data_IF_026241157279
#
_entry.id   IF_026241157279
#
_cell.length_a   1.000
_cell.length_b   1.000
_cell.length_c   1.000
_cell.angle_alpha   90.00
_cell.angle_beta   90.00
_cell.angle_gamma   90.00
#
_symmetry.space_group_name_H-M   'P 1'
#
loop_
_entity.id
_entity.type
_entity.pdbx_description
1 polymer ?
#
# COMPACT_ATOMS: atom_id res chain seq x y z
N UNK A 1 6.18 25.27 -16.41
CA UNK A 1 6.84 23.51 -17.63
C UNK A 1 7.83 24.67 -18.31
N UNK A 2 7.54 26.03 -19.42
CA UNK A 2 8.83 26.38 -20.35
C UNK A 2 10.13 26.60 -19.42
N UNK A 3 10.32 26.70 -17.62
CA UNK A 3 11.54 26.84 -17.33
C UNK A 3 12.48 25.81 -17.30
N UNK A 4 11.88 24.70 -17.45
CA UNK A 4 12.47 23.20 -17.01
C UNK A 4 13.33 22.77 -18.55
N UNK A 5 12.36 23.02 -19.27
CA UNK A 5 12.79 22.58 -20.95
C UNK A 5 12.76 20.66 -21.16
N UNK A 6 12.08 20.87 -20.38
CA UNK A 6 12.11 19.17 -20.26
C UNK A 6 10.48 18.97 -20.97
N UNK A 7 10.44 17.46 -21.74
CA UNK A 7 8.77 17.01 -22.23
C UNK A 7 8.33 16.21 -21.52
N UNK A 8 6.83 16.72 -20.81
CA UNK A 8 6.02 16.73 -20.12
C UNK A 8 4.60 16.24 -21.33
N UNK A 9 4.06 15.08 -20.21
CA UNK A 9 2.81 14.55 -20.86
C UNK A 9 1.77 14.48 -19.22
N UNK A 10 0.86 14.64 -19.13
CA UNK A 10 -0.56 14.33 -18.36
C UNK A 10 -1.03 13.19 -18.91
N UNK A 11 -1.12 12.34 -17.77
CA UNK A 11 -2.07 11.56 -17.75
C UNK A 11 -3.77 11.50 -17.13
N UNK A 12 -4.40 11.54 -17.27
CA UNK A 12 -5.62 12.32 -16.45
C UNK A 12 -6.37 10.72 -16.06
N UNK A 13 -6.13 10.30 -15.05
CA UNK A 13 -6.36 8.82 -14.22
C UNK A 13 -8.53 9.46 -14.06
N UNK A 14 -9.46 8.70 -14.50
CA UNK A 14 -10.60 9.24 -13.97
C UNK A 14 -10.72 8.67 -12.58
N UNK A 15 -11.58 9.34 -11.96
CA UNK A 15 -12.26 9.09 -10.50
C UNK A 15 -13.29 7.98 -10.70
N UNK A 16 -13.22 6.75 -9.94
CA UNK A 16 -14.09 5.77 -10.05
C UNK A 16 -15.11 6.15 -9.08
N UNK A 17 -16.63 6.40 -8.90
CA UNK A 17 -17.39 6.74 -8.01
C UNK A 17 -18.21 5.75 -7.58
N UNK A 18 -17.79 4.48 -7.88
CA UNK A 18 -18.57 3.54 -7.03
C UNK A 18 -18.57 2.97 -5.95
N UNK A 19 -19.28 2.42 -4.83
CA UNK A 19 -19.56 2.43 -3.81
C UNK A 19 -19.32 1.36 -2.97
N UNK A 20 -18.89 0.34 -3.61
CA UNK A 20 -18.73 -1.20 -3.22
C UNK A 20 -17.35 -2.16 -3.88
N UNK A 21 -16.86 -2.80 -3.36
CA UNK A 21 -15.97 -3.93 -3.80
C UNK A 21 -16.20 -4.53 -4.73
N UNK A 22 -17.50 -4.86 -4.74
CA UNK A 22 -18.12 -5.28 -6.00
C UNK A 22 -18.09 -4.35 -7.04
N UNK A 23 -18.13 -3.21 -7.24
CA UNK A 23 -18.39 -2.15 -8.11
C UNK A 23 -17.44 -1.93 -8.70
N UNK A 24 -16.43 -2.47 -7.99
CA UNK A 24 -14.58 -1.91 -8.58
C UNK A 24 -14.50 -2.98 -9.25
N UNK A 25 -15.20 -4.48 -9.54
CA UNK A 25 -15.17 -5.34 -10.68
C UNK A 25 -15.87 -4.63 -12.10
N UNK A 26 -17.14 -4.15 -11.89
CA UNK A 26 -17.90 -3.45 -12.74
C UNK A 26 -17.71 -2.23 -12.95
N UNK A 27 -16.27 -1.81 -13.15
CA UNK A 27 -16.13 -0.14 -13.76
C UNK A 27 -16.46 -0.05 -15.27
N UNK A 28 -17.63 0.91 -15.50
CA UNK A 28 -17.72 1.22 -16.92
C UNK A 28 -16.44 1.18 -17.88
N UNK A 29 -17.12 0.68 -18.67
CA UNK A 29 -16.09 0.12 -19.88
C UNK A 29 -15.48 1.30 -20.87
N UNK A 30 -16.49 2.20 -20.73
CA UNK A 30 -15.97 3.70 -21.25
C UNK A 30 -15.22 4.27 -20.68
N UNK A 31 -15.04 4.35 -19.19
CA UNK A 31 -14.06 5.16 -18.34
C UNK A 31 -12.37 3.84 -18.29
N UNK A 32 -12.90 2.72 -18.67
CA UNK A 32 -11.39 2.16 -18.74
C UNK A 32 -11.07 1.94 -20.55
N UNK A 33 -11.40 2.61 -21.44
CA UNK A 33 -11.10 2.57 -22.78
C UNK A 33 -11.14 4.34 -23.07
N UNK A 34 -10.99 5.16 -22.03
CA UNK A 34 -10.78 6.19 -22.31
C UNK A 34 -9.40 6.36 -21.43
N UNK A 35 -9.24 5.76 -20.06
CA UNK A 35 -7.78 5.71 -20.28
C UNK A 35 -6.61 4.47 -20.44
N UNK A 36 -7.28 3.83 -21.08
CA UNK A 36 -6.27 2.95 -22.31
C UNK A 36 -6.08 3.79 -22.92
N UNK A 37 -6.77 4.68 -23.79
CA UNK A 37 -6.35 5.67 -24.55
C UNK A 37 -5.15 6.57 -24.38
N UNK A 38 -5.60 6.85 -23.18
CA UNK A 38 -4.23 7.67 -22.86
C UNK A 38 -2.96 7.00 -22.38
N UNK A 39 -2.98 5.97 -22.00
CA UNK A 39 -2.20 5.07 -21.92
C UNK A 39 -0.89 4.73 -23.28
N UNK A 40 -1.83 4.64 -24.15
CA UNK A 40 -1.50 4.37 -25.89
C UNK A 40 -0.76 5.95 -26.29
N UNK A 41 -1.67 6.79 -26.10
CA UNK A 41 -1.10 8.34 -26.33
C UNK A 41 0.46 8.62 -25.79
N UNK A 42 0.68 8.13 -24.39
CA UNK A 42 1.31 8.07 -23.12
C UNK A 42 2.87 7.00 -23.91
N UNK A 43 2.45 5.97 -24.85
CA UNK A 43 2.94 5.09 -25.65
C UNK A 43 4.02 5.77 -26.48
N UNK A 44 3.32 6.94 -27.03
CA UNK A 44 3.31 7.11 -29.01
C UNK A 44 4.24 8.48 -27.90
N UNK A 45 4.10 9.17 -27.12
CA UNK A 45 4.57 10.33 -26.14
C UNK A 45 6.36 10.04 -26.01
N UNK A 46 6.11 8.87 -25.38
CA UNK A 46 7.73 8.13 -25.18
C UNK A 46 8.34 7.82 -26.04
N UNK A 47 7.98 7.40 -27.22
CA UNK A 47 8.68 6.68 -28.62
C UNK A 47 8.90 8.41 -29.33
N UNK A 48 8.02 8.69 -29.20
CA UNK A 48 8.72 9.95 -30.00
C UNK A 48 10.48 11.16 -29.36
N UNK A 49 10.01 10.88 -27.97
CA UNK A 49 10.89 11.19 -26.90
C UNK A 49 11.99 10.92 -27.33
N UNK A 50 11.99 9.56 -27.12
CA UNK A 50 13.44 8.50 -27.04
C UNK A 50 13.89 8.12 -28.18
N UNK A 51 13.11 8.27 -29.10
CA UNK A 51 13.19 7.54 -30.91
C UNK A 51 13.24 5.94 -30.72
N UNK A 52 12.35 5.55 -29.79
CA UNK A 52 12.77 3.98 -29.69
C UNK A 52 11.20 3.48 -29.79
N UNK A 53 10.68 3.08 -30.60
CA UNK A 53 9.64 2.33 -30.81
C UNK A 53 9.13 1.08 -29.98
N UNK A 54 8.09 1.02 -29.41
CA UNK A 54 7.20 -0.38 -28.47
C UNK A 54 8.23 -1.50 -28.85
N UNK A 55 8.79 -2.40 -28.22
CA UNK A 55 9.00 -4.24 -28.61
C UNK A 55 8.03 -4.51 -27.94
N UNK A 56 6.94 -5.73 -28.53
CA UNK A 56 5.83 -5.92 -27.94
C UNK A 56 6.09 -7.11 -27.18
N UNK A 57 7.39 -8.05 -27.44
CA UNK A 57 8.06 -8.80 -26.64
C UNK A 57 8.29 -8.46 -25.37
N UNK A 58 9.28 -7.17 -25.50
CA UNK A 58 9.83 -6.46 -24.32
C UNK A 58 8.72 -6.15 -23.77
N UNK A 59 7.67 -5.53 -24.11
CA UNK A 59 6.51 -4.84 -23.45
C UNK A 59 5.61 -6.00 -22.93
N UNK A 60 5.18 -6.98 -23.42
CA UNK A 60 4.49 -7.97 -22.64
C UNK A 60 5.40 -9.17 -21.77
N UNK A 61 6.59 -9.28 -21.76
CA UNK A 61 7.63 -9.57 -21.15
C UNK A 61 7.65 -8.25 -19.50
N UNK A 62 7.31 -7.31 -19.61
CA UNK A 62 7.76 -6.44 -18.33
C UNK A 62 6.14 -6.65 -17.50
N UNK A 63 5.09 -7.10 -18.19
CA UNK A 63 3.91 -7.47 -17.41
C UNK A 63 3.83 -8.40 -16.91
N UNK A 64 4.27 -9.26 -17.82
CA UNK A 64 4.51 -10.85 -16.89
C UNK A 64 5.42 -10.37 -15.59
N UNK A 65 6.42 -9.97 -15.96
CA UNK A 65 7.32 -9.70 -14.10
C UNK A 65 6.52 -9.02 -13.42
N UNK A 66 6.00 -7.93 -13.92
CA UNK A 66 5.14 -6.80 -12.70
C UNK A 66 4.13 -8.01 -12.20
N UNK A 67 3.34 -8.71 -12.74
CA UNK A 67 2.35 -9.98 -12.46
C UNK A 67 2.53 -10.48 -11.18
N UNK A 68 4.23 -11.39 -11.57
CA UNK A 68 5.11 -12.24 -10.96
C UNK A 68 5.58 -11.02 -9.68
N UNK A 69 6.08 -10.04 -9.57
CA UNK A 69 5.90 -9.06 -8.31
C UNK A 69 4.73 -9.13 -7.54
N UNK A 70 3.62 -8.80 -8.08
CA UNK A 70 2.16 -8.62 -7.29
C UNK A 70 1.89 -9.82 -6.99
N UNK A 71 2.22 -11.45 -7.51
CA UNK A 71 1.50 -12.79 -6.96
C UNK A 71 2.71 -13.16 -5.53
N UNK A 72 3.78 -12.99 -5.74
CA UNK A 72 4.92 -12.96 -4.64
C UNK A 72 4.55 -11.90 -3.72
N UNK A 73 4.04 -10.44 -3.52
CA UNK A 73 3.69 -9.98 -2.79
C UNK A 73 2.40 -10.30 -1.65
N UNK A 74 1.50 -10.85 -2.80
CA UNK A 74 0.51 -11.10 -2.10
C UNK A 74 0.53 -12.97 -1.48
N UNK A 75 1.18 -13.50 -1.81
CA UNK A 75 2.10 -14.98 -1.15
C UNK A 75 2.72 -14.51 0.32
N UNK A 76 3.36 -13.27 0.68
CA UNK A 76 3.95 -12.76 1.61
C UNK A 76 3.16 -12.22 2.34
N UNK A 77 2.11 -11.40 1.93
CA UNK A 77 0.91 -10.94 2.80
C UNK A 77 0.33 -12.06 3.21
N UNK A 78 0.10 -13.25 3.02
CA UNK A 78 -0.22 -14.33 3.63
C UNK A 78 0.07 -15.03 4.38
N UNK A 79 1.55 -15.29 4.25
CA UNK A 79 1.86 -15.50 5.53
C UNK A 79 2.60 -14.53 6.53
N UNK A 80 1.94 -12.85 6.25
CA UNK A 80 1.83 -11.98 7.80
C UNK A 80 0.62 -12.40 8.53
N UNK A 81 -0.26 -13.33 8.22
CA UNK A 81 -1.47 -13.94 9.40
C UNK A 81 -1.13 -14.81 10.13
N UNK A 82 -0.06 -15.44 9.97
CA UNK A 82 1.09 -16.38 10.93
C UNK A 82 1.01 -15.67 12.28
N UNK A 83 1.11 -16.28 13.33
CA UNK A 83 1.10 -15.50 14.85
C UNK A 83 2.26 -16.44 15.66
N UNK A 84 3.53 -15.94 15.86
CA UNK A 84 3.52 -14.70 15.74
C UNK A 84 3.82 -14.29 14.09
N UNK A 85 3.70 -13.26 14.11
CA UNK A 85 3.84 -12.36 12.67
C UNK A 85 5.42 -12.41 11.93
N UNK A 86 5.27 -13.07 11.12
CA UNK A 86 7.16 -13.31 10.48
C UNK A 86 7.57 -12.25 10.39
N UNK A 87 6.96 -11.00 9.67
CA UNK A 87 7.37 -9.46 8.52
C UNK A 87 6.24 -8.68 9.34
N UNK A 88 7.03 -7.22 10.12
CA UNK A 88 5.71 -6.16 10.24
C UNK A 88 5.51 -5.17 9.21
N UNK A 89 5.08 -3.92 9.34
CA UNK A 89 5.36 -2.63 8.23
C UNK A 89 6.24 -2.19 8.56
N UNK A 90 7.45 -2.09 9.72
CA UNK A 90 8.46 -1.80 9.40
C UNK A 90 9.19 -2.05 8.27
N UNK A 91 9.53 -3.43 8.15
CA UNK A 91 9.81 -4.08 6.83
C UNK A 91 9.34 -3.55 5.65
N UNK A 92 7.79 -3.65 5.67
CA UNK A 92 7.02 -2.99 4.05
C UNK A 92 7.38 -1.75 4.08
N UNK A 93 7.57 -0.95 4.89
CA UNK A 93 7.96 0.16 4.28
C UNK A 93 9.32 0.78 3.65
N UNK A 94 10.33 -0.27 3.34
CA UNK A 94 11.56 -0.60 2.80
C UNK A 94 11.17 -1.32 1.61
N UNK A 95 10.52 -2.66 1.37
CA UNK A 95 10.17 -3.68 0.52
C UNK A 95 8.96 -3.44 -0.24
N UNK A 96 8.32 -2.56 0.15
CA UNK A 96 7.02 -1.60 -1.09
C UNK A 96 7.99 -1.45 -2.28
N UNK A 97 9.07 -0.60 -2.33
CA UNK A 97 9.66 0.36 -3.34
C UNK A 97 9.79 -0.42 -4.37
N UNK A 98 10.36 -1.57 -4.66
CA UNK A 98 10.40 -2.19 -5.73
C UNK A 98 9.16 -2.27 -6.74
N UNK A 99 8.04 -2.69 -5.89
CA UNK A 99 7.04 -2.71 -6.94
C UNK A 99 6.60 -1.07 -6.98
N UNK A 100 6.27 -0.28 -6.46
CA UNK A 100 6.97 1.47 -6.92
C UNK A 100 7.17 1.27 -7.76
N UNK A 101 8.39 1.12 -8.11
CA UNK A 101 9.35 2.19 -8.87
C UNK A 101 9.88 1.06 -9.77
N UNK A 102 9.56 -0.16 -9.92
CA UNK A 102 10.48 -1.31 -10.78
C UNK A 102 9.97 -2.76 -10.97
N UNK A 103 8.70 -2.97 -11.31
CA UNK A 103 7.81 -4.12 -10.87
C UNK A 103 8.23 -4.86 -12.26
N UNK A 104 8.51 -4.04 -13.36
CA UNK A 104 8.24 -4.72 -14.71
C UNK A 104 10.01 -5.55 -14.87
N UNK A 105 10.57 -5.28 -13.79
CA UNK A 105 12.64 -5.47 -13.71
C UNK A 105 12.58 -7.11 -12.87
N UNK A 106 13.61 -7.93 -13.88
CA UNK A 106 13.79 -9.22 -13.00
C UNK A 106 14.26 -9.00 -11.36
N UNK A 107 15.25 -8.02 -11.61
CA UNK A 107 15.74 -7.39 -10.04
C UNK A 107 14.65 -7.35 -8.67
N UNK A 108 13.41 -7.05 -8.84
CA UNK A 108 12.35 -7.12 -8.32
C UNK A 108 11.42 -8.41 -8.09
N UNK A 109 11.58 -9.06 -9.13
CA UNK A 109 11.00 -10.29 -8.77
C UNK A 109 12.34 -10.85 -8.08
N UNK A 110 13.64 -10.51 -8.26
CA UNK A 110 14.12 -11.86 -7.19
C UNK A 110 14.40 -11.02 -6.28
N UNK A 111 14.09 -10.15 -5.98
CA UNK A 111 13.96 -9.81 -4.24
C UNK A 111 13.03 -10.07 -3.60
N UNK A 112 11.77 -10.13 -3.98
CA UNK A 112 10.90 -10.72 -3.78
C UNK A 112 10.51 -12.21 -3.61
N UNK A 113 11.13 -13.03 -4.36
CA UNK A 113 11.40 -14.48 -4.26
C UNK A 113 12.56 -15.03 -3.15
N UNK A 114 13.64 -13.71 -3.07
CA UNK A 114 14.21 -13.98 -1.73
C UNK A 114 13.69 -13.78 -0.40
N UNK A 115 12.85 -12.45 -0.14
CA UNK A 115 12.19 -11.90 0.64
C UNK A 115 11.10 -13.29 1.27
N UNK A 116 10.51 -13.95 0.39
CA UNK A 116 9.36 -14.64 0.38
C UNK A 116 9.85 -15.63 0.90
N UNK A 117 10.83 -16.76 0.49
CA UNK A 117 11.86 -17.70 0.93
C UNK A 117 12.16 -17.70 2.47
N UNK A 118 12.62 -16.19 3.01
CA UNK A 118 13.27 -15.47 3.83
C UNK A 118 11.88 -15.53 5.42
N UNK A 119 10.76 -15.14 4.78
CA UNK A 119 9.77 -15.19 5.80
C UNK A 119 8.89 -16.49 5.80
N UNK A 120 9.05 -17.36 4.67
CA UNK A 120 8.67 -18.34 5.11
C UNK A 120 9.26 -19.41 5.97
N UNK A 121 10.68 -19.64 6.22
CA UNK A 121 11.45 -20.17 6.99
C UNK A 121 10.96 -19.51 8.52
N UNK A 122 10.81 -18.15 8.43
CA UNK A 122 10.53 -17.90 9.73
C UNK A 122 9.30 -18.35 10.20
N UNK A 123 8.29 -18.45 9.55
CA UNK A 123 7.04 -18.94 9.51
C UNK A 123 7.14 -20.39 10.09
N UNK A 124 7.96 -21.36 9.38
CA UNK A 124 8.19 -22.37 9.57
C UNK A 124 9.02 -23.23 10.92
N UNK A 125 9.93 -21.79 10.96
CA UNK A 125 10.42 -21.99 12.66
C UNK A 125 9.58 -21.22 13.84
N UNK A 126 8.21 -20.87 13.16
CA UNK A 126 7.89 -19.92 14.43
C UNK A 126 7.95 -18.79 15.33
N UNK A 127 9.15 -18.34 14.37
CA UNK A 127 9.77 -16.86 14.50
C UNK A 127 8.91 -15.70 13.89
N UNK A 128 8.66 -14.77 14.57
CA UNK A 128 7.80 -13.46 14.41
C UNK A 128 9.31 -12.19 14.40
N UNK A 129 8.49 -11.22 14.01
CA UNK A 129 8.86 -9.52 14.64
C UNK A 129 9.46 -9.50 15.95
N UNK A 130 9.10 -10.05 16.80
CA UNK A 130 9.16 -10.33 18.49
C UNK A 130 8.77 -11.38 18.66
N UNK A 131 9.15 -12.23 20.09
CA UNK A 131 9.00 -13.41 20.45
C UNK A 131 7.56 -13.41 21.14
N UNK A 132 7.63 -11.90 21.47
CA UNK A 132 6.35 -11.77 22.77
C UNK A 132 5.46 -10.93 21.72
N UNK A 133 4.80 -11.57 20.65
CA UNK A 133 3.24 -10.87 20.20
C UNK A 133 2.14 -10.88 21.36
N UNK A 134 1.88 -9.60 21.61
CA UNK A 134 0.44 -9.54 22.42
C UNK A 134 -0.71 -8.96 21.81
N UNK A 135 -0.13 -8.32 21.15
CA UNK A 135 -0.95 -7.03 20.17
C UNK A 135 -1.40 -7.37 18.41
N UNK A 136 -1.78 -7.09 18.07
CA UNK A 136 -1.46 -7.31 16.39
C UNK A 136 -2.27 -5.93 16.07
N UNK A 137 -1.57 -4.75 15.31
CA UNK A 137 -2.15 -3.72 14.99
C UNK A 137 -2.27 -3.50 13.61
N UNK A 138 -3.44 -2.75 13.05
CA UNK A 138 -3.31 -2.07 11.78
C UNK A 138 -2.97 -0.62 11.62
N UNK A 139 -1.75 -0.26 10.88
CA UNK A 139 -0.96 0.93 10.32
C UNK A 139 -1.43 1.35 9.56
N UNK A 140 -2.40 2.44 9.10
CA UNK A 140 -3.32 3.44 8.33
C UNK A 140 -1.94 3.74 8.23
N UNK A 141 -1.58 4.78 7.20
CA UNK A 141 -0.55 5.95 6.45
C UNK A 141 0.82 5.68 6.20
N UNK A 142 1.21 6.92 5.86
CA UNK A 142 2.55 7.01 5.01
C UNK A 142 3.48 6.81 6.51
N UNK A 143 4.25 6.11 6.26
CA UNK A 143 5.66 5.88 7.40
C UNK A 143 6.16 7.36 7.58
N UNK A 144 6.67 8.03 8.54
CA UNK A 144 7.68 9.13 8.74
C UNK A 144 9.05 8.69 8.32
N UNK A 145 9.34 9.81 6.96
CA UNK A 145 10.47 8.80 5.96
C UNK A 145 11.70 10.12 6.91
N UNK A 146 11.55 10.72 8.01
CA UNK A 146 12.33 11.75 8.52
C UNK A 146 13.09 10.41 10.19
N UNK A 147 12.25 9.67 10.70
CA UNK A 147 12.61 8.77 11.64
C UNK A 147 11.35 7.89 11.47
N UNK A 148 11.90 6.63 10.75
CA UNK A 148 11.15 5.69 10.75
C UNK A 148 11.68 4.40 12.04
N UNK A 149 12.04 4.70 12.98
CA UNK A 149 12.73 3.88 13.90
C UNK A 149 11.14 4.12 14.69
N UNK A 150 9.87 4.99 14.42
CA UNK A 150 9.34 5.30 15.37
C UNK A 150 8.32 4.00 15.16
N UNK A 151 8.11 3.35 13.72
CA UNK A 151 7.65 1.68 13.40
C UNK A 151 7.72 0.78 14.68
N UNK A 152 9.03 0.96 15.28
CA UNK A 152 9.59 -0.14 16.04
C UNK A 152 9.02 -0.17 17.60
N UNK A 153 8.51 1.32 18.03
CA UNK A 153 8.17 1.12 18.94
C UNK A 153 7.06 0.47 19.93
N UNK A 154 6.13 0.20 18.81
CA UNK A 154 5.11 -0.98 19.16
C UNK A 154 5.60 -2.49 19.55
N UNK A 155 7.06 -2.55 19.42
CA UNK A 155 7.82 -3.97 19.58
C UNK A 155 7.89 -3.97 21.05
N UNK A 156 8.53 -3.09 21.58
CA UNK A 156 9.06 -2.76 23.14
C UNK A 156 7.77 -2.94 24.24
N UNK A 157 6.66 -2.97 23.52
CA UNK A 157 5.35 -3.14 24.17
C UNK A 157 4.71 -4.53 24.09
N UNK A 158 5.01 -5.24 23.41
CA UNK A 158 4.93 -6.54 22.63
C UNK A 158 3.50 -6.37 21.48
N UNK A 159 3.39 -5.30 20.40
CA UNK A 159 2.88 -5.16 19.43
C UNK A 159 3.09 -4.68 18.36
N UNK A 160 2.84 -5.56 17.46
CA UNK A 160 3.35 -5.61 15.97
C UNK A 160 2.26 -4.95 15.17
N UNK A 161 3.30 -3.85 14.28
CA UNK A 161 2.46 -3.27 13.11
C UNK A 161 2.33 -4.51 11.76
N UNK A 162 1.53 -5.01 11.94
CA UNK A 162 1.10 -6.81 10.64
C UNK A 162 0.81 -6.07 9.30
N UNK A 163 0.39 -5.01 9.10
CA UNK A 163 -0.35 -4.30 8.00
C UNK A 163 -0.37 -3.01 7.72
N UNK A 164 -0.01 -2.18 6.65
CA UNK A 164 -0.66 -1.25 6.05
C UNK A 164 -1.87 -0.96 5.48
N UNK A 165 -2.71 -0.52 5.17
CA UNK A 165 -3.53 0.07 4.17
C UNK A 165 -3.03 0.87 2.80
N UNK A 166 -1.23 1.35 2.80
CA UNK A 166 -1.06 2.33 1.75
C UNK A 166 -0.71 1.47 0.59
N UNK A 167 0.06 0.00 1.15
CA UNK A 167 -0.07 -1.28 0.27
C UNK A 167 -0.84 -1.31 -1.23
N UNK A 168 -2.10 -1.17 -0.71
CA UNK A 168 -3.46 -0.93 -1.55
C UNK A 168 -3.32 -0.60 -2.48
N UNK A 169 -2.27 0.97 -2.80
CA UNK A 169 -2.19 1.70 -4.12
C UNK A 169 -1.30 0.78 -4.92
N UNK A 170 -0.67 -0.40 -4.87
CA UNK A 170 0.31 -1.03 -5.10
C UNK A 170 -0.06 -2.38 -6.38
N UNK A 171 -0.90 -2.83 -5.31
CA UNK A 171 -1.99 -4.05 -5.74
C UNK A 171 -2.85 -3.77 -6.95
N UNK A 172 -3.32 -5.02 -7.33
CA UNK A 172 -3.72 -5.11 -8.28
C UNK A 172 -3.58 -6.36 -9.71
N UNK A 173 -4.40 -6.40 -10.78
CA UNK A 173 -3.51 -7.40 -11.40
C UNK A 173 -3.11 -6.68 -12.67
N UNK A 174 -2.09 -7.46 -13.36
CA UNK A 174 -1.42 -6.78 -14.40
C UNK A 174 -1.49 -8.28 -15.43
N UNK A 175 -2.58 -7.98 -16.38
CA UNK A 175 -2.72 -8.40 -17.07
C UNK A 175 -1.83 -8.45 -18.65
N UNK A 176 -0.82 -9.59 -18.26
CA UNK A 176 0.09 -9.81 -19.70
C UNK A 176 -0.85 -10.27 -21.23
N UNK A 177 -1.56 -10.47 -21.32
CA UNK A 177 -2.05 -10.94 -22.50
C UNK A 177 -3.05 -9.68 -23.05
N UNK A 178 -3.58 -8.65 -22.18
CA UNK A 178 -4.12 -7.46 -22.01
C UNK A 178 -3.83 -6.03 -21.40
N UNK A 179 -2.42 -5.64 -21.61
CA UNK A 179 -1.69 -4.89 -20.74
C UNK A 179 -2.17 -3.43 -20.35
N UNK A 180 -2.91 -2.82 -21.44
CA UNK A 180 -2.88 -2.00 -21.38
C UNK A 180 -4.75 -1.31 -20.70
N UNK A 181 -5.46 -2.68 -21.09
CA UNK A 181 -6.44 -2.75 -20.03
C UNK A 181 -6.33 -3.17 -18.87
N UNK A 182 -5.51 -4.31 -18.26
CA UNK A 182 -5.59 -4.70 -17.13
C UNK A 182 -4.60 -3.35 -16.25
N UNK A 183 -3.98 -2.76 -16.78
CA UNK A 183 -3.43 -1.36 -16.01
C UNK A 183 -3.95 -0.60 -16.20
N UNK A 184 -5.13 -0.12 -16.87
CA UNK A 184 -6.46 0.67 -16.27
C UNK A 184 -7.29 0.21 -15.69
N UNK A 185 -7.51 -1.00 -15.93
CA UNK A 185 -8.28 -1.46 -14.20
C UNK A 185 -7.79 -1.62 -13.13
N UNK A 186 -6.55 -2.00 -13.05
CA UNK A 186 -5.79 -1.88 -11.85
C UNK A 186 -5.60 -0.41 -11.23
N UNK A 187 -5.41 0.44 -12.01
CA UNK A 187 -5.30 1.84 -11.79
C UNK A 187 -6.20 3.23 -11.19
N UNK A 188 -7.42 2.52 -11.91
CA UNK A 188 -8.76 2.86 -11.52
C UNK A 188 -9.64 2.28 -9.90
N UNK A 189 -9.24 1.02 -9.93
CA UNK A 189 -9.52 0.05 -8.94
C UNK A 189 -8.91 0.35 -7.53
N UNK A 190 -8.19 1.30 -7.83
CA UNK A 190 -7.68 1.76 -6.57
C UNK A 190 -8.63 2.30 -5.31
N UNK A 191 -7.61 1.64 -4.32
CA UNK A 191 -8.99 1.86 -2.92
C UNK A 191 -9.19 3.41 -2.77
N UNK A 192 -8.01 4.25 -3.19
CA UNK A 192 -7.73 5.66 -2.47
C UNK A 192 -8.58 6.57 -4.19
N UNK A 193 -8.95 5.92 -4.71
CA UNK A 193 -9.90 6.12 -6.18
C UNK A 193 -11.13 6.33 -5.58
N UNK A 194 -12.11 7.66 -5.18
CA UNK A 194 -13.62 7.60 -5.26
C UNK A 194 -13.41 7.60 -3.87
N UNK A 195 -14.62 7.10 -3.58
CA UNK A 195 -15.08 7.30 -2.05
C UNK A 195 -14.85 6.71 -0.74
N UNK A 196 -14.35 7.27 0.40
CA UNK A 196 -13.89 6.66 1.12
C UNK A 196 -14.74 5.67 2.04
N UNK A 197 -15.35 5.28 1.82
CA UNK A 197 -16.02 3.14 1.66
C UNK A 197 -15.02 2.34 0.82
N UNK A 198 -14.66 2.93 -0.11
CA UNK A 198 -13.30 1.72 -0.96
C UNK A 198 -12.48 1.92 0.35
N UNK A 199 -12.10 2.84 0.66
CA UNK A 199 -10.67 2.32 2.06
C UNK A 199 -11.49 1.82 3.16
N UNK A 200 -12.68 2.15 3.52
CA UNK A 200 -13.46 1.40 4.85
C UNK A 200 -13.28 -0.45 4.22
N UNK A 201 -13.95 -0.21 2.86
CA UNK A 201 -13.99 -1.84 2.72
C UNK A 201 -12.83 -2.58 2.70
N UNK A 202 -11.93 -1.73 2.43
CA UNK A 202 -10.01 -2.57 2.04
C UNK A 202 -9.65 -2.85 3.42
N UNK A 203 -9.91 -1.76 4.26
CA UNK A 203 -8.99 -1.89 6.17
C UNK A 203 -10.00 -2.89 6.91
N UNK A 204 -11.61 -2.91 6.47
CA UNK A 204 -12.30 -4.07 7.06
C UNK A 204 -11.76 -5.68 6.98
N UNK A 205 -11.34 -5.53 5.47
CA UNK A 205 -11.07 -7.13 5.02
C UNK A 205 -9.40 -7.17 5.49
N UNK A 206 -8.51 -6.02 5.83
CA UNK A 206 -7.22 -6.18 6.69
C UNK A 206 -7.41 -6.56 8.05
N UNK A 207 -8.51 -5.89 8.85
CA UNK A 207 -9.10 -6.09 10.98
C UNK A 207 -9.34 -7.42 10.33
N UNK A 208 -10.23 -8.05 9.82
CA UNK A 208 -10.66 -9.22 9.85
C UNK A 208 -9.85 -10.43 9.77
N UNK A 209 -9.03 -10.32 8.15
CA UNK A 209 -8.12 -11.09 8.07
C UNK A 209 -6.81 -11.28 8.72
N UNK A 210 -6.58 -10.15 9.57
CA UNK A 210 -4.99 -10.42 10.20
C UNK A 210 -5.17 -9.89 11.44
N UNK A 211 -6.38 -10.33 12.39
CA UNK A 211 -7.07 -10.87 13.43
C UNK A 211 -6.16 -9.09 14.51
N UNK A 212 -6.68 -7.88 13.98
CA UNK A 212 -5.94 -7.10 14.63
C UNK A 212 -6.92 -6.79 15.70
N UNK A 213 -5.92 -5.99 16.63
CA UNK A 213 -6.28 -5.89 18.03
C UNK A 213 -6.70 -4.46 18.27
N UNK A 214 -5.87 -3.23 17.48
CA UNK A 214 -6.11 -1.80 17.41
C UNK A 214 -5.48 -1.12 15.81
N UNK A 215 -5.91 -0.22 16.10
CA UNK A 215 -5.63 0.47 14.80
C UNK A 215 -4.66 2.06 15.15
N UNK A 216 -3.51 1.96 14.10
CA UNK A 216 -2.98 2.93 14.51
C UNK A 216 -3.12 3.99 13.22
N UNK A 217 -3.30 5.30 13.48
CA UNK A 217 -3.42 5.96 12.24
C UNK A 217 -2.40 7.51 11.99
N UNK A 218 -1.51 7.15 11.15
CA UNK A 218 -0.70 8.35 11.07
C UNK A 218 -1.13 9.18 10.14
N UNK A 219 -1.50 10.82 10.02
CA UNK A 219 -2.28 11.65 9.67
C UNK A 219 -0.99 12.57 9.19
N UNK A 220 -0.87 12.24 7.64
CA UNK A 220 -0.21 13.38 7.10
C UNK A 220 -1.07 14.35 6.76
N UNK A 221 -0.52 15.70 7.31
CA UNK A 221 -1.56 16.77 6.97
C UNK A 221 -1.51 17.39 5.48
N UNK A 222 -0.30 16.64 4.82
CA UNK A 222 -0.43 17.60 3.13
C UNK A 222 -1.04 16.65 2.47
N UNK A 223 -1.58 15.27 2.89
CA UNK A 223 -2.23 15.13 1.95
C UNK A 223 -3.42 14.33 1.96
N UNK A 224 -4.22 15.71 2.04
CA UNK A 224 -5.77 16.28 1.78
C UNK A 224 -6.76 14.55 1.36
N UNK A 225 -6.61 13.87 0.72
CA UNK A 225 -7.12 12.96 0.32
C UNK A 225 -7.05 12.03 1.48
N UNK A 226 -5.66 11.67 1.80
CA UNK A 226 -5.53 10.82 2.78
C UNK A 226 -5.96 11.00 3.83
N UNK A 227 -6.43 12.49 4.48
CA UNK A 227 -5.71 12.86 5.51
C UNK A 227 -7.61 12.89 5.93
N UNK A 228 -8.78 13.41 5.48
CA UNK A 228 -9.80 14.15 4.76
C UNK A 228 -10.62 12.92 4.96
N UNK A 229 -10.37 11.35 4.77
CA UNK A 229 -11.07 10.31 4.84
C UNK A 229 -10.99 9.35 6.34
N UNK A 230 -9.28 9.66 7.22
CA UNK A 230 -8.55 9.28 8.12
C UNK A 230 -9.78 8.53 9.08
N UNK A 231 -10.58 9.61 9.43
CA UNK A 231 -11.29 9.46 11.15
C UNK A 231 -12.56 8.75 11.01
N UNK A 232 -13.35 8.90 9.36
CA UNK A 232 -14.26 7.72 9.13
C UNK A 232 -13.47 6.63 8.70
N UNK A 233 -12.57 6.50 8.27
CA UNK A 233 -11.76 4.65 8.38
C UNK A 233 -11.88 4.31 9.52
N UNK A 234 -11.48 4.71 10.41
CA UNK A 234 -10.98 4.44 12.28
C UNK A 234 -12.02 4.55 12.73
N UNK A 235 -13.54 5.40 12.45
CA UNK A 235 -14.75 5.40 13.08
C UNK A 235 -15.48 3.69 12.34
N UNK A 236 -15.47 3.70 11.62
CA UNK A 236 -16.22 2.53 10.82
C UNK A 236 -15.31 1.10 10.94
N UNK A 237 -14.36 0.85 11.59
CA UNK A 237 -13.50 -0.18 12.12
C UNK A 237 -14.08 -0.56 13.51
N UNK A 238 -14.01 1.23 14.11
CA UNK A 238 -14.04 1.36 15.51
C UNK A 238 -15.48 0.57 16.01
N UNK A 239 -16.78 1.15 15.01
CA UNK A 239 -18.40 0.85 15.08
C UNK A 239 -18.68 -0.78 14.98
N UNK A 240 -17.85 -1.30 13.95
CA UNK A 240 -17.72 -3.24 13.33
C UNK A 240 -17.25 -4.05 14.04
N UNK A 241 -15.93 -3.68 14.07
CA UNK A 241 -14.98 -4.72 15.16
C UNK A 241 -14.74 -4.21 16.71
N UNK A 242 -15.35 -3.37 16.87
CA UNK A 242 -14.57 -2.42 18.88
C UNK A 242 -13.17 -2.05 18.92
N UNK A 243 -12.98 -1.60 17.72
CA UNK A 243 -10.99 -1.84 17.45
C UNK A 243 -11.41 -0.32 18.17
N UNK A 244 -10.16 -0.21 20.09
CA UNK A 244 -9.33 1.05 19.83
C UNK A 244 -8.47 1.58 18.78
N UNK A 245 -8.29 2.79 18.41
CA UNK A 245 -7.21 3.41 17.57
C UNK A 245 -6.34 4.42 18.59
N UNK A 246 -5.49 4.81 17.83
CA UNK A 246 -4.75 6.09 17.93
C UNK A 246 -4.69 6.99 16.53
N UNK A 247 -4.95 8.29 16.87
CA UNK A 247 -4.43 9.00 15.72
C UNK A 247 -3.33 9.68 16.24
N UNK A 248 -2.43 10.13 15.29
CA UNK A 248 -0.89 10.62 15.25
C UNK A 248 -0.98 11.69 13.77
N UNK A 249 -1.46 12.56 14.21
CA UNK A 249 -1.11 13.89 13.23
C UNK A 249 0.42 14.08 12.95
N UNK A 250 1.09 14.13 11.74
CA UNK A 250 2.56 14.75 11.30
C UNK A 250 2.50 15.16 10.12
N UNK A 251 4.00 15.06 9.89
CA UNK A 251 4.50 14.94 8.21
C UNK A 251 5.25 14.23 7.89
N UNK A 252 5.07 14.00 6.49
CA UNK A 252 5.71 12.53 5.70
C UNK A 252 7.35 13.44 5.95
N UNK A 253 8.00 14.03 5.79
CA UNK A 253 9.17 14.60 5.74
C UNK A 253 9.40 15.65 6.59
N UNK A 254 8.05 16.30 6.79
CA UNK A 254 9.19 17.79 7.62
C UNK A 254 9.07 16.91 9.38
N UNK A 255 10.08 17.32 9.92
CA UNK A 255 10.21 16.93 11.35
C UNK A 255 10.04 18.17 12.43
N UNK A 256 9.23 19.17 11.79
CA UNK A 256 9.27 20.86 12.37
C UNK A 256 7.88 20.26 13.89
N UNK A 257 6.86 19.67 13.50
CA UNK A 257 5.48 19.32 14.20
C UNK A 257 6.37 17.95 15.05
N UNK A 258 7.70 17.06 14.96
CA UNK A 258 7.86 16.03 15.82
C UNK A 258 8.04 16.02 16.80
N UNK A 259 8.40 15.38 18.39
CA UNK A 259 8.24 15.44 19.14
C UNK A 259 8.27 13.73 19.80
N UNK A 260 9.52 13.26 19.82
CA UNK A 260 9.76 11.96 20.21
C UNK A 260 9.34 11.55 21.71
N UNK A 261 9.42 12.11 22.35
CA UNK A 261 9.05 11.66 23.59
C UNK A 261 6.95 11.86 23.67
N UNK A 262 6.83 12.96 23.50
CA UNK A 262 5.27 12.81 23.42
C UNK A 262 4.84 11.75 22.43
N UNK A 263 5.28 11.27 21.37
CA UNK A 263 4.51 10.70 20.40
C UNK A 263 4.69 9.09 21.33
N UNK A 264 5.77 8.71 22.07
CA UNK A 264 6.13 7.39 22.56
C UNK A 264 4.94 7.52 23.72
N UNK A 265 4.91 8.58 24.49
CA UNK A 265 3.97 8.72 25.36
C UNK A 265 2.53 8.25 25.35
N UNK A 266 2.24 8.89 24.13
CA UNK A 266 1.11 8.41 23.32
C UNK A 266 0.38 7.36 23.06
N UNK A 267 1.85 6.64 21.99
CA UNK A 267 1.84 5.52 21.74
C UNK A 267 1.45 4.39 22.98
N UNK A 268 2.58 4.36 24.13
CA UNK A 268 2.46 3.78 25.21
C UNK A 268 0.56 3.82 26.33
N UNK A 269 0.38 5.21 26.49
CA UNK A 269 -0.93 5.23 26.63
C UNK A 269 -2.13 4.57 25.52
N UNK A 270 -1.78 4.31 24.46
CA UNK A 270 -2.67 3.90 23.94
C UNK A 270 -2.84 2.49 23.93
N UNK A 271 -1.69 1.65 24.01
CA UNK A 271 -0.75 0.41 23.91
C UNK A 271 -1.83 0.00 25.69
N UNK A 272 -1.57 0.81 26.81
CA UNK A 272 -1.92 0.20 27.97
C UNK A 272 -3.61 0.07 27.77
N UNK A 273 -4.09 0.64 26.72
CA UNK A 273 -5.98 0.41 26.78
C UNK A 273 -6.24 -0.72 25.72
N UNK A 274 -5.49 -1.42 25.33
CA UNK A 274 -5.76 -3.34 24.77
C UNK A 274 -5.63 -4.47 25.74
N UNK A 275 -4.65 -4.02 26.81
CA UNK A 275 -4.65 -4.81 27.80
C UNK A 275 -5.23 -4.65 29.33
#
# INVERSE_FOLDING_TARGET
MEHLKVPYYFLDAPIFSGRAEADRQNIDEEIIDYFRLQLEEVIAFVEEVTGQPRDPVRFRRTFELAQRCYDLWGELNQLRKAVPCPMGVVDEAGDVYPMMQMPGLPEAVGMYEMLLAEVRERVERGEGVIDNERHRLLWLGPAPNYDTSLLNYFEEFGAVLVRSDLDSIYLGHYDPDNPLDGLARKMISNTFSGSVENRIAYTRTLARDYRVDGVVAYTHLGCRLYAGGQRAVCDALKEEFGLPYLLLDGDLVDSRGYDRSQLRNKIEGFLETLG
#
